data_IF_619777551618
#
_entry.id   IF_619777551618
#
_cell.length_a   1.000
_cell.length_b   1.000
_cell.length_c   1.000
_cell.angle_alpha   90.00
_cell.angle_beta   90.00
_cell.angle_gamma   90.00
#
_symmetry.space_group_name_H-M   'P 1'
#
loop_
_entity.id
_entity.type
_entity.pdbx_description
1 polymer ?
#
# COMPACT_ATOMS: atom_id res chain seq x y z
N UNK A 1 12.03 32.75 27.02
CA UNK A 1 12.05 31.13 27.21
C UNK A 1 10.86 30.79 26.69
N UNK A 2 10.02 31.05 25.39
CA UNK A 2 8.73 30.74 24.88
C UNK A 2 8.69 30.16 23.59
N UNK A 3 9.43 28.94 22.88
CA UNK A 3 9.94 28.45 21.55
C UNK A 3 10.22 27.22 21.38
N UNK A 4 10.18 26.76 22.87
CA UNK A 4 10.04 25.07 22.58
C UNK A 4 8.86 23.73 23.07
N UNK A 5 7.87 24.51 22.81
CA UNK A 5 7.06 23.68 23.52
C UNK A 5 5.77 23.84 22.28
N UNK A 6 5.79 23.93 20.88
CA UNK A 6 5.04 24.05 19.74
C UNK A 6 5.10 22.54 18.88
N UNK A 7 5.66 21.98 19.23
CA UNK A 7 5.93 21.01 17.75
C UNK A 7 5.72 19.28 18.06
N UNK A 8 5.67 19.02 19.28
CA UNK A 8 5.37 17.33 19.38
C UNK A 8 4.05 17.21 19.27
N UNK A 9 2.97 17.94 19.78
CA UNK A 9 1.46 17.23 20.92
C UNK A 9 0.60 16.76 19.69
N UNK A 10 1.06 16.22 18.47
CA UNK A 10 -0.18 16.13 17.57
C UNK A 10 0.78 14.59 16.24
N UNK A 11 1.38 13.70 17.44
CA UNK A 11 1.68 12.22 16.71
C UNK A 11 0.91 11.24 17.66
N UNK A 12 0.16 11.59 18.47
CA UNK A 12 -0.85 10.31 19.46
C UNK A 12 -1.89 10.58 19.00
N UNK A 13 -2.43 9.95 17.99
CA UNK A 13 -3.83 9.56 17.62
C UNK A 13 -4.06 9.13 16.37
N UNK A 14 -3.18 8.73 14.91
CA UNK A 14 -3.67 8.64 14.36
C UNK A 14 -3.33 6.50 13.99
N UNK A 15 -4.15 5.53 13.89
CA UNK A 15 -4.03 4.44 13.66
C UNK A 15 -3.08 4.72 12.34
N UNK A 16 -2.10 3.85 12.12
CA UNK A 16 -1.82 3.84 10.38
C UNK A 16 -2.36 2.89 9.78
N UNK A 17 -3.29 3.79 9.02
CA UNK A 17 -3.90 2.68 8.05
C UNK A 17 -2.96 2.08 7.15
N UNK A 18 -2.45 0.33 7.29
CA UNK A 18 -1.41 -0.12 6.27
C UNK A 18 -2.37 -0.66 5.48
N UNK A 19 -2.62 -0.86 3.86
CA UNK A 19 -3.21 -2.14 2.92
C UNK A 19 -2.14 -2.57 2.80
N UNK A 20 -2.70 -3.88 2.59
CA UNK A 20 -1.48 -4.53 1.60
C UNK A 20 -1.70 -5.53 0.94
N UNK A 21 -0.70 -5.27 -0.45
CA UNK A 21 -1.06 -5.53 -1.68
C UNK A 21 -0.01 -6.60 -2.27
N UNK A 22 -0.31 -7.14 -3.24
CA UNK A 22 0.45 -8.35 -3.73
C UNK A 22 1.09 -8.19 -5.42
N UNK A 23 2.32 -8.21 -5.40
CA UNK A 23 2.84 -7.59 -6.47
C UNK A 23 2.99 -8.73 -7.17
N UNK A 24 2.44 -9.04 -8.59
CA UNK A 24 2.61 -10.50 -9.42
C UNK A 24 3.54 -10.00 -11.18
N UNK A 25 4.01 -10.52 -11.33
CA UNK A 25 4.29 -10.40 -12.88
C UNK A 25 3.47 -11.36 -13.86
N UNK A 26 2.49 -10.57 -14.06
CA UNK A 26 1.71 -11.71 -15.63
C UNK A 26 1.88 -11.17 -16.91
N UNK A 27 2.74 -12.10 -18.05
CA UNK A 27 2.93 -11.81 -18.55
C UNK A 27 4.07 -10.42 -19.07
N UNK A 28 4.68 -10.15 -18.69
CA UNK A 28 5.59 -9.07 -18.88
C UNK A 28 5.15 -7.86 -17.62
N UNK A 29 4.11 -7.92 -17.66
CA UNK A 29 3.24 -6.71 -16.62
C UNK A 29 3.53 -6.73 -15.45
N UNK A 30 3.68 -6.16 -14.72
CA UNK A 30 3.82 -5.77 -12.94
C UNK A 30 2.29 -5.15 -12.86
N UNK A 31 1.56 -6.27 -11.93
CA UNK A 31 0.35 -6.11 -11.30
C UNK A 31 0.09 -6.10 -10.05
N UNK A 32 -0.68 -5.16 -9.59
CA UNK A 32 -0.73 -5.04 -8.13
C UNK A 32 -2.34 -5.45 -7.51
N UNK A 33 -2.29 -6.80 -6.67
CA UNK A 33 -3.64 -7.09 -5.83
C UNK A 33 -3.62 -6.65 -5.30
N UNK A 34 -5.28 -6.51 -4.42
CA UNK A 34 -5.61 -6.23 -3.52
C UNK A 34 -5.50 -7.40 -2.96
N UNK A 35 -5.03 -7.35 -1.47
CA UNK A 35 -4.72 -8.74 -0.55
C UNK A 35 -5.51 -8.52 0.75
N UNK A 36 -5.50 -6.92 1.36
CA UNK A 36 -6.47 -6.86 2.11
C UNK A 36 -8.08 -6.41 1.86
N UNK A 37 -8.93 -6.23 2.61
CA UNK A 37 -10.52 -5.43 2.77
C UNK A 37 -10.60 -4.05 2.29
N UNK A 38 -9.30 -3.31 2.65
CA UNK A 38 -9.26 -1.59 2.30
C UNK A 38 -9.03 -1.99 0.98
N UNK A 39 -8.12 -2.84 0.43
CA UNK A 39 -6.89 -2.92 -0.87
C UNK A 39 -8.50 -3.33 -2.11
N UNK A 40 -9.18 -4.01 -1.48
CA UNK A 40 -10.45 -4.73 -2.40
C UNK A 40 -11.43 -3.08 -2.61
N UNK A 41 -11.72 -2.93 -1.80
CA UNK A 41 -12.76 -1.88 -1.65
C UNK A 41 -11.97 -0.80 -2.33
N UNK A 42 -10.71 -0.29 -2.25
CA UNK A 42 -10.30 0.77 -3.54
C UNK A 42 -10.36 0.37 -4.73
N UNK A 43 -10.14 -1.16 -5.12
CA UNK A 43 -10.18 -1.68 -6.27
C UNK A 43 -11.42 -1.39 -7.29
N UNK A 44 -12.68 -1.89 -6.37
CA UNK A 44 -14.06 -1.55 -6.43
C UNK A 44 -14.10 -0.05 -6.98
N UNK A 45 -13.88 0.80 -5.80
CA UNK A 45 -14.07 2.17 -6.13
C UNK A 45 -13.71 2.44 -7.58
N UNK A 46 -12.52 1.90 -7.55
CA UNK A 46 -11.51 2.20 -9.23
C UNK A 46 -12.30 1.42 -10.55
N UNK A 47 -13.54 0.88 -10.14
CA UNK A 47 -13.90 0.01 -11.02
C UNK A 47 -12.93 -1.30 -11.26
N UNK A 48 -11.72 -1.35 -11.38
CA UNK A 48 -10.81 -2.15 -11.40
C UNK A 48 -11.23 -3.39 -10.52
N UNK A 49 -10.59 -4.47 -10.87
CA UNK A 49 -9.87 -5.92 -10.39
C UNK A 49 -8.70 -5.99 -9.13
N UNK A 50 -7.46 -5.23 -10.14
CA UNK A 50 -6.40 -4.80 -9.38
C UNK A 50 -6.01 -3.05 -9.54
N UNK A 51 -5.03 -2.83 -8.40
CA UNK A 51 -4.78 -1.55 -8.43
C UNK A 51 -3.73 -1.07 -9.57
N UNK A 52 -4.34 0.14 -9.76
CA UNK A 52 -3.22 0.70 -11.04
C UNK A 52 -2.41 1.46 -10.11
N UNK A 53 -1.10 2.00 -11.00
CA UNK A 53 0.00 2.63 -10.34
C UNK A 53 -0.68 3.94 -9.85
N UNK A 54 -1.54 4.62 -11.14
CA UNK A 54 -2.25 5.94 -10.77
C UNK A 54 -3.12 5.58 -9.21
N UNK A 55 -3.72 4.71 -9.07
CA UNK A 55 -4.99 4.04 -7.76
C UNK A 55 -3.41 4.13 -6.80
N UNK A 56 -2.45 3.32 -6.70
CA UNK A 56 -1.65 3.40 -5.56
C UNK A 56 -0.80 4.53 -4.91
N UNK A 57 -1.14 5.94 -6.19
CA UNK A 57 -0.39 7.46 -5.62
C UNK A 57 -1.45 7.94 -5.30
N UNK A 58 -2.54 7.72 -5.45
CA UNK A 58 -3.83 8.58 -4.78
C UNK A 58 -4.21 7.82 -3.61
N UNK A 59 -4.27 6.29 -3.22
CA UNK A 59 -4.22 5.75 -1.63
C UNK A 59 -2.96 6.84 -0.79
N UNK A 60 -2.05 6.89 -1.35
CA UNK A 60 -0.85 7.24 -0.60
C UNK A 60 -0.70 8.99 -0.37
N UNK A 61 -1.80 9.38 -1.17
CA UNK A 61 -2.18 11.00 -0.93
C UNK A 61 -3.24 11.24 -0.16
N UNK A 62 -3.98 9.95 -0.10
CA UNK A 62 -5.57 9.77 1.25
C UNK A 62 -4.29 9.90 2.46
N UNK A 63 -3.38 9.32 3.01
CA UNK A 63 -2.18 8.95 4.03
C UNK A 63 -2.87 7.24 4.32
N UNK A 64 -2.50 6.61 3.53
CA UNK A 64 -2.52 5.11 3.69
C UNK A 64 -1.09 4.71 3.61
N UNK A 65 -0.24 3.94 4.05
CA UNK A 65 0.38 3.08 4.37
C UNK A 65 0.40 2.14 2.86
N UNK A 66 1.24 1.68 2.30
CA UNK A 66 0.97 0.51 1.38
C UNK A 66 2.43 -0.34 1.35
N UNK A 67 2.24 -1.57 1.99
CA UNK A 67 2.40 -2.34 2.10
C UNK A 67 2.58 -3.92 0.69
N UNK A 68 3.62 -3.87 0.68
CA UNK A 68 3.52 -4.74 -0.49
C UNK A 68 4.55 -6.32 -0.43
N UNK A 69 3.81 -7.36 -1.23
CA UNK A 69 4.39 -8.26 -0.82
C UNK A 69 4.85 -9.36 -2.14
N UNK A 70 5.57 -9.98 -2.68
CA UNK A 70 6.07 -10.67 -3.60
C UNK A 70 5.72 -12.29 -3.74
N UNK A 71 5.04 -12.93 -4.22
CA UNK A 71 4.82 -14.49 -3.98
C UNK A 71 5.84 -14.99 -4.88
N UNK A 72 6.85 -14.54 -5.43
CA UNK A 72 8.04 -15.05 -6.36
C UNK A 72 8.52 -16.48 -5.55
N UNK A 73 8.22 -17.56 -5.74
CA UNK A 73 8.76 -18.70 -5.45
C UNK A 73 9.86 -19.27 -5.36
N UNK A 74 10.47 -19.51 -4.05
CA UNK A 74 11.82 -20.01 -3.48
C UNK A 74 12.79 -21.25 -4.48
N UNK A 75 12.41 -21.11 -5.51
CA UNK A 75 12.78 -22.35 -6.09
C UNK A 75 14.59 -21.84 -6.63
N UNK A 76 14.88 -20.95 -6.78
CA UNK A 76 16.08 -19.87 -7.01
C UNK A 76 17.45 -20.05 -6.33
N UNK A 77 16.93 -20.72 -4.95
CA UNK A 77 18.63 -20.88 -3.98
C UNK A 77 18.55 -22.45 -4.17
N UNK A 78 18.65 -23.78 -4.92
CA UNK A 78 19.05 -24.47 -5.20
C UNK A 78 19.56 -25.15 -6.40
N UNK A 79 20.19 -24.48 -7.03
CA UNK A 79 21.54 -24.52 -8.34
C UNK A 79 22.79 -24.63 -7.85
#
# INVERSE_FOLDING_TARGET
MALLLTLNSSLKGQSMKTITIEIRSQYGNTVAYPACQAAKLFARIAGTKTLSSQALKDIQSLGFDITCFNSQNTLDLVK
#
